data_IF_733238672671
#
_entry.id   IF_733238672671
#
_cell.length_a   1.000
_cell.length_b   1.000
_cell.length_c   1.000
_cell.angle_alpha   90.00
_cell.angle_beta   90.00
_cell.angle_gamma   90.00
#
_symmetry.space_group_name_H-M   'P 1'
#
loop_
_entity.id
_entity.type
_entity.pdbx_description
1 polymer ?
#
# COMPACT_ATOMS: atom_id res chain seq x y z
N UNK A 1 -9.35 17.97 2.03
CA UNK A 1 -8.35 15.92 2.06
C UNK A 1 -8.10 16.00 0.27
N UNK A 2 -9.15 16.22 -0.45
CA UNK A 2 -8.40 16.63 -1.91
C UNK A 2 -7.65 18.04 -1.73
N UNK A 3 -6.72 17.84 -3.09
CA UNK A 3 -6.87 19.25 -3.34
C UNK A 3 -7.97 19.86 -4.17
N UNK A 4 -8.27 21.40 -4.42
CA UNK A 4 -8.64 21.70 -6.05
C UNK A 4 -8.61 21.10 -6.87
N UNK A 5 -9.27 21.29 -7.85
CA UNK A 5 -9.43 21.14 -9.65
C UNK A 5 -7.93 21.75 -9.53
N UNK A 6 -7.58 20.85 -10.91
CA UNK A 6 -5.95 21.11 -11.76
C UNK A 6 -5.42 19.66 -11.23
N UNK A 7 -3.53 20.19 -11.49
CA UNK A 7 -3.04 19.36 -11.26
C UNK A 7 -2.52 18.50 -10.08
N UNK A 8 -2.30 19.72 -9.25
CA UNK A 8 -2.51 19.06 -7.62
C UNK A 8 -2.98 18.42 -7.55
N UNK A 9 -4.60 18.13 -7.86
CA UNK A 9 -5.42 17.10 -7.19
C UNK A 9 -5.36 15.79 -8.21
N UNK A 10 -4.47 15.70 -9.28
CA UNK A 10 -4.80 14.75 -10.17
C UNK A 10 -2.92 14.23 -9.78
N UNK A 11 -2.23 14.79 -9.37
CA UNK A 11 -1.17 13.92 -8.37
C UNK A 11 -1.75 13.16 -7.45
N UNK A 12 -2.77 13.74 -6.68
CA UNK A 12 -3.35 13.09 -5.85
C UNK A 12 -4.44 11.51 -6.21
N UNK A 13 -4.77 12.14 -6.87
CA UNK A 13 -5.70 11.06 -7.66
C UNK A 13 -4.61 10.01 -8.02
N UNK A 14 -3.37 10.30 -8.58
CA UNK A 14 -2.54 9.40 -8.97
C UNK A 14 -2.23 8.60 -8.09
N UNK A 15 -1.24 8.75 -7.13
CA UNK A 15 -1.25 8.44 -6.38
C UNK A 15 -2.17 7.52 -5.62
N UNK A 16 -3.49 7.89 -4.96
CA UNK A 16 -4.43 6.97 -4.99
C UNK A 16 -4.59 5.53 -5.84
N UNK A 17 -4.40 5.83 -6.97
CA UNK A 17 -4.93 4.76 -7.71
C UNK A 17 -3.60 4.21 -8.00
N UNK A 18 -2.56 4.30 -8.09
CA UNK A 18 -1.12 3.45 -7.61
C UNK A 18 -1.54 2.53 -6.17
N UNK A 19 -1.94 3.06 -5.34
CA UNK A 19 -2.38 2.55 -3.86
C UNK A 19 -3.24 1.44 -4.04
N UNK A 20 -4.36 1.79 -4.82
CA UNK A 20 -5.93 0.90 -4.86
C UNK A 20 -5.41 -0.20 -5.82
N UNK A 21 -4.62 -0.06 -6.74
CA UNK A 21 -4.01 -1.40 -7.31
C UNK A 21 -3.52 -1.55 -7.23
N UNK A 22 -2.30 -1.69 -6.26
CA UNK A 22 -1.24 -2.32 -5.61
C UNK A 22 -2.32 -3.58 -4.36
N UNK A 23 -3.16 -2.72 -3.85
CA UNK A 23 -4.01 -3.61 -2.96
C UNK A 23 -4.99 -4.46 -3.84
N UNK A 24 -5.75 -4.28 -4.59
CA UNK A 24 -6.45 -4.99 -5.76
C UNK A 24 -5.23 -6.43 -5.96
N UNK A 25 -3.87 -6.49 -6.89
CA UNK A 25 -2.58 -7.23 -7.10
C UNK A 25 -2.42 -7.85 -5.26
N UNK A 26 -2.24 -7.11 -4.14
CA UNK A 26 -2.21 -7.96 -3.35
C UNK A 26 -3.39 -8.93 -2.25
N UNK A 27 -4.65 -8.49 -2.68
CA UNK A 27 -5.80 -9.47 -2.38
C UNK A 27 -5.70 -10.49 -3.03
N UNK A 28 -5.94 -10.19 -4.76
CA UNK A 28 -5.51 -11.30 -5.41
C UNK A 28 -4.44 -12.67 -5.33
N UNK A 29 -3.39 -12.30 -5.25
CA UNK A 29 -1.98 -12.53 -4.64
C UNK A 29 -2.53 -13.67 -3.36
N UNK A 30 -3.27 -13.00 -2.39
CA UNK A 30 -3.27 -13.68 -1.18
C UNK A 30 -4.49 -14.78 -1.63
N UNK A 31 -5.52 -14.66 -2.46
CA UNK A 31 -6.57 -15.84 -2.51
C UNK A 31 -6.12 -16.61 -3.18
N UNK A 32 -4.88 -16.59 -4.28
CA UNK A 32 -4.15 -17.58 -5.24
C UNK A 32 -3.51 -18.18 -3.95
N UNK A 33 -2.88 -18.07 -3.04
CA UNK A 33 -2.25 -18.65 -2.28
C UNK A 33 -2.91 -19.74 -1.22
N UNK A 34 -3.94 -18.77 -0.89
CA UNK A 34 -4.73 -19.26 0.23
C UNK A 34 -6.10 -20.57 -0.11
N UNK A 35 -6.74 -20.10 -1.15
CA UNK A 35 -7.83 -20.44 -1.52
C UNK A 35 -7.64 -21.20 -2.66
N UNK A 36 -6.67 -21.43 -3.52
CA UNK A 36 -6.77 -22.72 -4.25
C UNK A 36 -5.49 -23.37 -4.31
N UNK A 37 -6.10 -24.70 -4.40
CA UNK A 37 -5.13 -26.34 -4.39
C UNK A 37 -4.44 -26.47 -5.52
N UNK A 38 -4.50 -25.85 -6.57
CA UNK A 38 -4.06 -25.14 -8.02
C UNK A 38 -3.66 -24.14 -8.75
N UNK A 39 -2.54 -23.69 -8.06
CA UNK A 39 -1.95 -22.27 -7.92
C UNK A 39 -1.35 -22.33 -9.66
N UNK A 40 -1.31 -20.97 -10.38
CA UNK A 40 -1.01 -20.84 -11.36
C UNK A 40 0.27 -19.59 -10.83
N UNK A 41 1.41 -20.50 -10.92
CA UNK A 41 2.85 -19.96 -10.49
C UNK A 41 3.73 -18.75 -11.20
N UNK A 42 2.65 -18.41 -12.62
CA UNK A 42 2.54 -17.21 -14.06
C UNK A 42 1.89 -16.21 -13.44
N UNK A 43 0.58 -16.22 -12.44
CA UNK A 43 0.06 -15.56 -11.93
C UNK A 43 0.12 -14.91 -10.93
N UNK A 44 0.78 -15.58 -10.00
CA UNK A 44 1.64 -15.47 -8.42
C UNK A 44 3.12 -14.12 -9.00
N UNK A 45 3.84 -14.81 -9.93
CA UNK A 45 4.96 -14.02 -10.59
C UNK A 45 4.63 -12.46 -11.04
N UNK A 46 3.69 -12.49 -11.71
CA UNK A 46 2.91 -11.19 -12.33
C UNK A 46 2.37 -10.45 -11.16
N UNK A 47 1.79 -11.02 -9.92
CA UNK A 47 1.33 -10.31 -9.19
C UNK A 47 2.36 -9.46 -8.38
N UNK A 48 3.33 -10.40 -7.79
CA UNK A 48 4.41 -9.89 -7.15
C UNK A 48 5.15 -8.92 -7.88
N UNK A 49 5.46 -8.78 -9.55
CA UNK A 49 5.89 -7.91 -10.13
C UNK A 49 5.37 -6.49 -10.40
N UNK A 50 4.28 -6.65 -10.19
CA UNK A 50 3.17 -5.58 -10.43
C UNK A 50 3.12 -4.99 -9.00
N UNK A 51 3.08 -5.34 -7.40
CA UNK A 51 3.26 -5.07 -6.45
C UNK A 51 4.49 -4.44 -6.02
N UNK A 52 5.43 -5.08 -6.93
CA UNK A 52 7.12 -4.81 -6.58
C UNK A 52 7.30 -3.44 -7.12
N UNK A 53 6.59 -3.35 -7.78
CA UNK A 53 6.55 -2.22 -9.29
C UNK A 53 6.39 -0.85 -9.01
N UNK A 54 5.23 -0.71 -8.28
CA UNK A 54 4.31 -0.02 -7.52
C UNK A 54 4.69 0.62 -6.06
N UNK A 55 5.45 -0.51 -5.33
CA UNK A 55 5.88 -0.33 -4.30
C UNK A 55 7.41 0.58 -4.60
N UNK A 56 8.27 0.18 -5.86
CA UNK A 56 9.23 0.92 -6.40
C UNK A 56 8.90 2.99 -6.72
N UNK A 57 8.10 3.14 -7.13
CA UNK A 57 7.44 3.88 -7.48
C UNK A 57 6.95 4.64 -6.53
N UNK A 58 6.21 4.41 -5.60
CA UNK A 58 5.48 5.02 -4.22
C UNK A 58 6.85 5.55 -3.44
N UNK A 59 7.74 4.36 -3.30
CA UNK A 59 9.15 4.86 -2.51
C UNK A 59 9.65 5.60 -2.77
N UNK A 60 10.31 5.71 -4.52
CA UNK A 60 10.70 7.07 -4.67
C UNK A 60 10.22 8.01 -4.49
N UNK A 61 8.91 8.60 -4.70
CA UNK A 61 7.82 9.68 -4.96
C UNK A 61 8.40 10.16 -3.14
N UNK A 62 7.91 8.92 -2.45
CA UNK A 62 7.73 9.34 -1.02
C UNK A 62 8.95 10.25 -0.02
N UNK A 63 10.57 8.83 -0.71
CA UNK A 63 11.92 9.60 -0.27
C UNK A 63 11.54 11.14 -0.82
N UNK A 64 11.49 11.62 -1.98
CA UNK A 64 11.49 12.47 -3.10
C UNK A 64 10.70 13.94 -2.38
N UNK A 65 9.81 13.85 -0.87
CA UNK A 65 9.34 15.07 -0.40
C UNK A 65 9.87 14.86 1.27
N UNK A 66 10.01 16.10 1.37
CA UNK A 66 10.55 16.75 3.09
C UNK A 66 9.70 16.64 3.96
N UNK A 67 8.13 17.10 3.46
CA UNK A 67 7.03 16.65 4.05
C UNK A 67 6.60 15.89 5.09
N UNK A 68 6.14 15.85 5.87
CA UNK A 68 5.33 14.64 7.00
C UNK A 68 4.61 13.54 5.91
N UNK A 69 3.84 14.18 5.11
CA UNK A 69 3.26 13.28 4.17
C UNK A 69 3.15 13.60 2.74
N UNK A 70 2.50 12.98 1.85
CA UNK A 70 2.83 12.78 -0.40
C UNK A 70 2.84 14.22 -0.46
N UNK A 71 2.25 14.89 0.32
CA UNK A 71 1.57 16.52 -0.49
C UNK A 71 0.92 17.15 0.68
N UNK A 72 2.23 17.64 1.43
CA UNK A 72 2.56 18.28 2.42
C UNK A 72 2.29 18.05 4.08
N UNK A 73 1.98 19.40 5.00
CA UNK A 73 2.18 19.03 6.18
C UNK A 73 0.72 18.32 6.95
N UNK A 74 -0.52 18.18 6.37
CA UNK A 74 -1.77 17.22 6.71
C UNK A 74 -1.74 16.15 5.56
N UNK A 75 -2.61 15.11 6.58
CA UNK A 75 -2.93 13.57 5.84
C UNK A 75 -3.82 14.36 5.10
N UNK A 76 -3.81 13.43 4.05
CA UNK A 76 -4.90 13.67 3.13
C UNK A 76 -5.16 11.95 2.67
N UNK A 77 -6.48 12.06 1.77
CA UNK A 77 -6.30 10.47 0.97
C UNK A 77 -5.39 9.62 0.49
N UNK A 78 -4.77 10.50 -0.71
CA UNK A 78 -3.62 9.56 -0.88
C UNK A 78 -2.80 9.14 0.24
N UNK A 79 -2.43 9.68 1.52
CA UNK A 79 -1.64 9.21 2.63
C UNK A 79 -2.23 7.80 3.36
N UNK A 80 -3.80 7.90 3.63
CA UNK A 80 -4.39 7.06 3.80
C UNK A 80 -4.50 6.00 3.33
N UNK A 81 -4.76 5.89 1.85
CA UNK A 81 -4.64 4.85 0.84
C UNK A 81 -3.63 4.29 0.89
N UNK A 82 -2.03 4.65 0.77
CA UNK A 82 -1.19 4.46 0.49
C UNK A 82 -0.79 3.26 2.07
N UNK A 83 -0.94 4.10 2.92
CA UNK A 83 -0.26 3.42 4.58
C UNK A 83 -1.48 1.79 4.46
N UNK A 84 -2.96 2.08 4.22
CA UNK A 84 -4.06 0.97 4.09
C UNK A 84 -3.53 -0.04 3.37
N UNK A 85 -3.39 -0.19 2.28
CA UNK A 85 -2.87 -0.94 1.51
C UNK A 85 -1.16 -1.16 1.95
N UNK A 86 -0.30 -0.85 2.66
CA UNK A 86 0.82 -0.96 2.98
C UNK A 86 0.82 -2.11 4.10
N UNK A 87 0.02 -1.78 4.91
CA UNK A 87 -0.63 -2.56 6.42
C UNK A 87 -0.94 -3.76 5.56
N UNK A 88 -2.06 -3.61 4.70
CA UNK A 88 -2.17 -5.02 4.19
C UNK A 88 -1.04 -5.80 3.76
N UNK A 89 -0.41 -5.22 2.63
CA UNK A 89 0.67 -5.87 2.43
C UNK A 89 1.65 -6.37 2.99
N UNK A 90 1.88 -5.82 4.08
CA UNK A 90 2.92 -6.04 5.35
C UNK A 90 2.82 -7.19 5.84
N UNK A 91 1.20 -7.33 6.21
CA UNK A 91 0.50 -8.75 6.88
C UNK A 91 0.32 -9.82 5.88
N UNK A 92 -0.25 -9.79 4.93
CA UNK A 92 0.05 -10.54 3.92
C UNK A 92 1.05 -11.56 3.19
N UNK A 93 1.95 -10.58 2.96
CA UNK A 93 2.93 -10.58 2.01
C UNK A 93 4.34 -10.25 2.75
N UNK A 94 5.00 -10.38 3.88
CA UNK A 94 6.03 -9.66 4.33
C UNK A 94 7.24 -9.93 3.87
N UNK A 95 7.54 -11.09 2.79
CA UNK A 95 8.53 -10.61 2.17
C UNK A 95 8.76 -9.62 1.11
N UNK A 96 7.72 -9.06 0.55
CA UNK A 96 7.25 -8.02 -0.51
C UNK A 96 7.65 -6.35 -0.42
N UNK A 97 7.25 -6.26 1.33
CA UNK A 97 7.39 -5.42 1.81
C UNK A 97 8.45 -5.01 2.64
N UNK A 98 9.81 -5.26 2.88
CA UNK A 98 10.31 -5.06 3.24
C UNK A 98 11.00 -3.43 3.65
N UNK A 99 11.10 -3.55 5.07
CA UNK A 99 11.12 -1.61 5.16
C UNK A 99 12.53 -1.70 5.11
N UNK A 100 13.91 -2.58 5.05
CA UNK A 100 15.25 -2.43 4.22
C UNK A 100 14.58 -1.57 2.58
N UNK A 101 14.21 -2.34 2.37
CA UNK A 101 13.90 -1.55 1.00
C UNK A 101 13.17 -0.92 0.56
N UNK A 102 12.14 0.01 1.75
CA UNK A 102 10.94 0.61 1.63
C UNK A 102 10.83 1.84 2.87
N UNK A 103 12.43 2.25 2.77
CA UNK A 103 12.35 2.89 4.15
C UNK A 103 11.31 4.34 4.08
N UNK A 104 11.23 4.72 3.15
CA UNK A 104 10.37 5.95 3.19
C UNK A 104 8.87 5.58 3.32
N UNK A 105 8.43 4.77 3.19
CA UNK A 105 6.91 3.90 2.94
C UNK A 105 7.01 3.55 4.38
N UNK A 106 7.79 2.59 4.72
CA UNK A 106 8.30 1.80 5.99
C UNK A 106 7.56 3.27 7.35
N UNK A 107 8.30 4.07 6.89
CA UNK A 107 8.16 5.31 7.89
C UNK A 107 6.97 6.33 7.95
N UNK A 108 6.49 6.12 6.46
CA UNK A 108 5.20 7.34 6.21
C UNK A 108 4.00 5.91 6.63
N UNK A 109 4.08 4.74 6.65
CA UNK A 109 2.93 3.70 7.61
C UNK A 109 2.93 3.81 8.71
N UNK A 110 4.48 3.36 9.28
CA UNK A 110 4.41 4.02 11.00
C UNK A 110 3.67 5.32 11.41
N UNK A 111 4.17 6.25 10.61
CA UNK A 111 3.31 8.02 11.31
C UNK A 111 2.43 7.63 10.77
N UNK A 112 1.44 7.16 9.71
CA UNK A 112 -0.46 7.04 9.51
C UNK A 112 -0.60 6.36 10.45
N UNK A 113 -0.03 5.36 11.13
CA UNK A 113 -0.47 3.99 12.12
C UNK A 113 0.02 4.45 13.48
N UNK A 114 0.09 5.79 13.71
CA UNK A 114 0.41 6.34 14.73
C UNK A 114 -0.71 7.06 15.32
N UNK A 115 -1.65 7.68 14.25
CA UNK A 115 -2.56 8.59 14.73
C UNK A 115 -3.66 8.04 14.87
N UNK A 116 -4.47 8.40 16.19
CA UNK A 116 -5.70 7.70 17.04
C UNK A 116 -6.84 7.05 15.72
N UNK A 117 -6.97 7.75 14.61
CA UNK A 117 -8.21 7.09 14.06
C UNK A 117 -7.76 5.67 13.43
N UNK A 118 -6.18 5.32 12.88
CA UNK A 118 -5.57 4.22 12.53
C UNK A 118 -5.81 3.23 13.86
N UNK A 119 -5.16 4.01 14.95
CA UNK A 119 -4.83 3.03 16.08
C UNK A 119 -6.27 2.54 16.60
N UNK A 120 -7.70 3.13 16.74
CA UNK A 120 -8.66 2.60 17.16
C UNK A 120 -9.45 1.73 16.40
N UNK A 121 -9.35 1.75 14.86
CA UNK A 121 -9.87 0.67 14.11
C UNK A 121 -9.27 -0.43 13.23
N UNK A 122 -7.69 -0.25 14.23
CA UNK A 122 -6.76 -1.45 13.93
C UNK A 122 -7.69 -2.99 13.47
N UNK A 123 -7.85 -3.68 12.47
CA UNK A 123 -8.03 -5.05 12.41
C UNK A 123 -6.78 -6.10 11.70
N UNK A 124 -6.68 -6.67 12.43
CA UNK A 124 -4.96 -7.39 12.27
C UNK A 124 -5.82 -8.10 10.85
N UNK A 125 -5.35 -8.60 9.88
CA UNK A 125 -5.58 -9.36 8.92
C UNK A 125 -5.93 -10.99 9.64
N UNK A 126 -6.95 -11.53 8.95
CA UNK A 126 -7.30 -12.81 9.31
C UNK A 126 -7.45 -13.59 7.67
N UNK A 127 -6.34 -14.35 7.25
CA UNK A 127 -6.75 -14.98 5.91
C UNK A 127 -7.56 -15.71 6.24
N UNK A 128 -8.45 -16.15 5.00
CA UNK A 128 -9.60 -17.48 5.07
C UNK A 128 -8.68 -18.64 5.52
N UNK A 129 -9.46 -19.27 5.64
CA UNK A 129 -9.00 -20.37 6.19
C UNK A 129 -9.53 -21.07 4.76
N UNK A 130 -8.56 -21.87 3.98
CA UNK A 130 -8.94 -22.63 3.11
C UNK A 130 -9.16 -24.65 3.34
N UNK A 131 -10.44 -24.56 4.19
CA UNK A 131 -10.77 -26.17 4.21
C UNK A 131 -11.68 -26.65 3.19
#
# INVERSE_FOLDING_TARGET
MLAPRGEARRKQLRTCALATGLGDKAVSLLYERVLRKERLELWIERCQAQISGVLDVLEKERAAVKTPYFFGERIGHADIAVACVLRFTGEAHAALFDAARYPALAAHSARCEALPPFAEIVQPLAPPSGD
#
